data_IF_771159118376
#
_entry.id   IF_771159118376
#
_cell.length_a   1.000
_cell.length_b   1.000
_cell.length_c   1.000
_cell.angle_alpha   90.00
_cell.angle_beta   90.00
_cell.angle_gamma   90.00
#
_symmetry.space_group_name_H-M   'P 1'
#
loop_
_entity.id
_entity.type
_entity.pdbx_description
1 polymer ?
#
# COMPACT_ATOMS: atom_id res chain seq x y z
N UNK A 1 -34.62 -26.18 -7.36
CA UNK A 1 -34.08 -26.69 -8.51
C UNK A 1 -32.34 -25.71 -8.05
N UNK A 2 -31.23 -26.67 -7.48
CA UNK A 2 -30.28 -26.46 -6.89
C UNK A 2 -29.20 -26.99 -7.46
N UNK A 3 -28.88 -25.78 -8.37
CA UNK A 3 -27.88 -26.04 -9.32
C UNK A 3 -26.12 -26.06 -8.58
N UNK A 4 -25.60 -26.69 -8.38
CA UNK A 4 -24.36 -27.64 -7.54
C UNK A 4 -23.34 -26.20 -8.03
N UNK A 5 -23.56 -25.91 -6.45
CA UNK A 5 -22.36 -25.35 -6.09
C UNK A 5 -21.18 -25.99 -6.22
N UNK A 6 -20.23 -26.60 -6.79
CA UNK A 6 -19.11 -26.62 -6.55
C UNK A 6 -18.28 -26.42 -5.36
N UNK A 7 -18.21 -27.45 -4.77
CA UNK A 7 -18.09 -26.61 -3.16
C UNK A 7 -16.46 -25.66 -3.45
N UNK A 8 -16.29 -24.18 -3.47
CA UNK A 8 -15.07 -23.55 -4.08
C UNK A 8 -14.04 -23.44 -2.60
N UNK A 9 -13.61 -23.86 -3.17
CA UNK A 9 -12.31 -23.98 -2.07
C UNK A 9 -11.53 -23.00 -2.03
N UNK A 10 -11.53 -22.46 -1.12
CA UNK A 10 -10.92 -20.86 -0.54
C UNK A 10 -9.58 -20.46 -0.18
N UNK A 11 -8.61 -20.13 -0.59
CA UNK A 11 -7.36 -20.36 0.26
C UNK A 11 -6.58 -19.26 0.46
N UNK A 12 -6.43 -18.62 1.43
CA UNK A 12 -5.54 -17.64 1.92
C UNK A 12 -3.92 -17.57 2.72
N UNK A 13 -3.12 -16.69 1.81
CA UNK A 13 -2.14 -16.79 2.28
C UNK A 13 -1.83 -15.83 3.31
N UNK A 14 -1.57 -15.64 4.67
CA UNK A 14 -1.19 -14.94 5.60
C UNK A 14 -0.69 -15.07 6.76
N UNK A 15 -0.81 -14.61 8.18
CA UNK A 15 -0.44 -14.48 9.28
C UNK A 15 -1.89 -15.27 9.84
N UNK A 16 -1.04 -16.57 10.38
CA UNK A 16 -2.22 -17.52 11.00
C UNK A 16 -3.16 -16.37 12.40
N UNK A 17 -4.21 -16.35 12.97
CA UNK A 17 -4.76 -15.31 14.10
C UNK A 17 -4.45 -14.02 13.93
N UNK A 18 -4.05 -14.00 12.59
CA UNK A 18 -3.91 -11.77 12.63
C UNK A 18 -5.81 -11.57 11.76
N UNK A 19 -6.35 -10.22 12.38
CA UNK A 19 -6.98 -9.82 12.03
C UNK A 19 -7.45 -9.90 10.29
N UNK A 20 -6.48 -9.69 9.60
CA UNK A 20 -6.67 -9.70 8.02
C UNK A 20 -7.07 -11.23 7.60
N UNK A 21 -6.70 -12.22 7.93
CA UNK A 21 -7.09 -12.72 7.85
C UNK A 21 -8.64 -13.55 8.31
N UNK A 22 -8.70 -13.54 9.33
CA UNK A 22 -9.79 -13.67 10.64
C UNK A 22 -11.22 -13.05 9.63
N UNK A 23 -11.05 -11.37 9.56
CA UNK A 23 -11.89 -10.53 8.43
C UNK A 23 -12.60 -11.17 7.26
N UNK A 24 -11.58 -11.70 6.74
CA UNK A 24 -11.25 -12.55 5.57
C UNK A 24 -12.38 -13.64 5.53
N UNK A 25 -11.63 -14.56 6.38
CA UNK A 25 -12.76 -16.31 6.43
C UNK A 25 -13.85 -15.62 6.75
N UNK A 26 -14.56 -14.53 8.36
CA UNK A 26 -15.36 -14.27 8.56
C UNK A 26 -16.55 -13.82 7.35
N UNK A 27 -15.83 -13.09 6.23
CA UNK A 27 -16.16 -12.71 5.42
C UNK A 27 -16.42 -13.69 4.36
N UNK A 28 -15.79 -14.55 4.25
CA UNK A 28 -16.37 -15.90 3.10
C UNK A 28 -16.82 -16.56 3.95
N UNK A 29 -17.31 -16.86 5.15
CA UNK A 29 -18.56 -17.71 6.01
C UNK A 29 -20.04 -16.83 5.89
N UNK A 30 -19.61 -15.46 6.18
CA UNK A 30 -20.83 -14.79 6.15
C UNK A 30 -21.75 -15.25 4.62
N UNK A 31 -20.79 -15.54 3.64
CA UNK A 31 -21.43 -15.50 1.91
C UNK A 31 -22.05 -17.41 1.89
N UNK A 32 -21.79 -18.19 3.11
CA UNK A 32 -22.39 -19.44 2.97
C UNK A 32 -21.06 -20.06 3.04
N UNK A 33 -19.67 -20.01 2.34
CA UNK A 33 -19.07 -20.90 1.66
C UNK A 33 -17.97 -21.37 2.80
N UNK A 34 -17.47 -22.44 2.63
CA UNK A 34 -16.59 -22.89 3.82
C UNK A 34 -15.68 -22.18 4.31
N UNK A 35 -14.96 -22.68 5.57
CA UNK A 35 -13.69 -21.70 6.12
C UNK A 35 -12.61 -21.97 5.59
N UNK A 36 -12.16 -20.78 4.97
CA UNK A 36 -10.64 -20.99 3.62
C UNK A 36 -9.77 -21.19 4.64
N UNK A 37 -8.85 -22.21 3.99
CA UNK A 37 -7.37 -22.93 4.57
C UNK A 37 -6.71 -21.89 4.31
N UNK A 38 -5.96 -21.31 5.66
CA UNK A 38 -4.84 -20.46 6.04
C UNK A 38 -3.78 -21.16 5.32
N UNK A 39 -2.68 -20.45 4.49
CA UNK A 39 -1.64 -20.76 4.12
C UNK A 39 -0.56 -19.82 4.66
N UNK A 40 0.58 -20.40 5.67
CA UNK A 40 1.14 -19.36 6.64
C UNK A 40 2.32 -18.92 5.50
N UNK A 41 2.55 -17.38 5.55
CA UNK A 41 3.46 -17.16 4.92
C UNK A 41 4.88 -17.58 5.48
N UNK A 42 4.96 -18.07 6.62
CA UNK A 42 6.02 -18.77 6.73
C UNK A 42 6.68 -20.09 6.42
N UNK A 43 5.32 -21.26 6.02
CA UNK A 43 5.79 -22.47 4.99
C UNK A 43 5.72 -22.05 3.35
N UNK A 44 5.51 -20.89 3.31
CA UNK A 44 5.24 -20.62 2.01
C UNK A 44 6.88 -20.06 1.98
N UNK A 45 7.58 -19.13 2.51
CA UNK A 45 8.76 -18.98 2.39
C UNK A 45 9.72 -19.92 2.54
N UNK A 46 9.50 -20.82 3.24
CA UNK A 46 10.52 -22.04 3.25
C UNK A 46 10.48 -23.55 2.00
N UNK A 47 9.15 -23.03 1.50
CA UNK A 47 8.88 -24.02 0.29
C UNK A 47 7.79 -24.84 0.61
N UNK A 48 7.18 -25.31 2.07
CA UNK A 48 6.81 -26.19 2.82
C UNK A 48 5.15 -26.45 2.09
N UNK A 49 4.48 -25.20 2.08
CA UNK A 49 2.91 -24.90 1.58
C UNK A 49 2.40 -25.99 0.97
N UNK A 50 1.61 -26.69 1.80
CA UNK A 50 0.50 -27.27 0.78
C UNK A 50 -0.83 -26.89 0.07
N UNK A 51 -0.85 -26.65 -0.98
CA UNK A 51 -1.85 -25.94 -1.43
C UNK A 51 -3.64 -26.75 -2.31
N UNK A 52 -4.35 -26.56 -1.52
CA UNK A 52 -5.39 -27.39 -1.55
C UNK A 52 -5.84 -27.66 -3.69
N UNK A 53 -6.57 -28.77 -4.01
CA UNK A 53 -6.83 -28.87 -5.52
C UNK A 53 -7.96 -28.05 -5.50
N UNK A 54 -8.31 -27.17 -6.56
CA UNK A 54 -9.46 -26.29 -6.56
C UNK A 54 -8.95 -25.17 -6.05
N UNK A 55 -8.07 -24.85 -5.44
CA UNK A 55 -8.47 -23.41 -4.33
C UNK A 55 -7.85 -22.20 -5.48
N UNK A 56 -8.91 -21.68 -4.80
CA UNK A 56 -8.70 -19.89 -5.32
C UNK A 56 -7.88 -19.20 -4.47
N UNK A 57 -6.48 -19.14 -4.46
CA UNK A 57 -5.85 -18.50 -3.48
C UNK A 57 -5.56 -17.35 -3.18
N UNK A 58 -6.31 -16.62 -2.26
CA UNK A 58 -5.84 -14.78 -2.17
C UNK A 58 -4.55 -14.84 -1.33
N UNK A 59 -3.55 -13.86 -1.84
CA UNK A 59 -2.86 -13.39 -1.01
C UNK A 59 -3.01 -12.20 -0.01
N UNK A 60 -2.57 -12.19 1.21
CA UNK A 60 -2.35 -10.86 2.22
C UNK A 60 -0.87 -10.72 2.77
N UNK A 61 -1.32 -9.79 3.11
CA UNK A 61 0.41 -8.91 3.80
C UNK A 61 0.77 -10.31 4.83
N UNK A 62 2.46 -10.01 4.60
CA UNK A 62 2.89 -11.18 5.40
C UNK A 62 3.48 -10.15 6.69
N UNK A 63 3.16 -8.80 6.95
CA UNK A 63 3.72 -7.74 7.50
C UNK A 63 3.19 -8.38 9.29
N UNK A 64 3.39 -7.72 10.41
CA UNK A 64 2.83 -8.31 11.88
C UNK A 64 3.01 -9.21 12.73
N UNK A 65 4.06 -10.52 11.82
CA UNK A 65 5.01 -11.39 12.16
C UNK A 65 6.02 -12.03 12.58
N UNK A 66 7.17 -11.45 13.34
CA UNK A 66 8.54 -11.66 13.37
C UNK A 66 9.16 -12.65 13.23
N UNK A 67 8.62 -13.77 12.82
CA UNK A 67 9.28 -14.98 12.35
C UNK A 67 9.34 -14.59 10.67
N UNK A 68 8.47 -14.57 10.13
CA UNK A 68 8.23 -14.16 8.72
C UNK A 68 9.16 -12.87 8.32
N UNK A 69 9.31 -12.28 9.01
CA UNK A 69 10.10 -10.33 8.74
C UNK A 69 11.39 -10.87 8.72
N UNK A 70 12.03 -12.33 9.95
CA UNK A 70 13.10 -12.56 9.90
C UNK A 70 13.76 -13.82 8.49
N UNK A 71 12.41 -14.19 7.90
CA UNK A 71 12.61 -14.90 7.09
C UNK A 71 12.98 -14.16 5.71
N UNK A 72 12.42 -12.86 5.80
CA UNK A 72 12.41 -11.81 4.55
C UNK A 72 13.53 -11.29 4.69
N UNK A 73 14.41 -10.44 5.71
CA UNK A 73 15.14 -10.12 6.04
C UNK A 73 16.45 -10.48 6.40
N UNK A 74 16.46 -11.26 7.19
CA UNK A 74 17.32 -12.20 8.15
C UNK A 74 17.51 -12.24 9.32
N UNK A 75 18.22 -12.81 9.90
CA UNK A 75 18.09 -12.99 11.45
C UNK A 75 18.61 -11.66 12.47
N UNK A 76 19.44 -11.19 11.90
CA UNK A 76 20.08 -9.71 12.82
C UNK A 76 19.10 -8.60 12.53
N UNK A 77 17.67 -8.76 11.87
CA UNK A 77 16.82 -7.43 11.26
C UNK A 77 16.10 -7.73 13.02
N UNK A 78 16.51 -5.95 13.29
CA UNK A 78 15.31 -5.72 14.60
C UNK A 78 14.05 -4.93 13.65
N UNK A 79 13.13 -5.06 14.21
CA UNK A 79 11.83 -5.02 13.90
C UNK A 79 11.62 -3.87 13.50
N UNK A 80 12.22 -2.72 14.23
CA UNK A 80 12.42 -1.29 14.06
C UNK A 80 13.21 -0.72 13.18
N UNK A 81 14.19 -1.67 12.25
CA UNK A 81 14.88 -1.05 11.54
C UNK A 81 14.35 -0.45 10.21
N UNK A 82 14.64 0.23 9.88
CA UNK A 82 14.21 1.40 8.54
C UNK A 82 15.22 0.60 7.24
N UNK A 83 16.25 0.77 7.40
CA UNK A 83 16.84 -0.19 6.11
C UNK A 83 16.86 -1.50 5.79
N UNK A 84 17.48 -2.09 4.83
CA UNK A 84 16.99 -3.43 4.55
C UNK A 84 15.17 -3.41 3.65
N UNK A 85 15.27 -2.33 3.73
CA UNK A 85 13.44 -2.42 2.82
C UNK A 85 13.79 -3.22 1.37
N UNK A 86 15.47 -3.08 0.36
CA UNK A 86 15.30 -3.68 -0.45
C UNK A 86 15.53 -5.68 -0.32
N UNK A 87 16.13 -5.51 0.50
CA UNK A 87 16.36 -6.89 1.18
C UNK A 87 14.92 -7.79 1.50
N UNK A 88 14.00 -6.85 2.09
CA UNK A 88 12.75 -7.50 2.37
C UNK A 88 11.85 -7.55 1.17
N UNK A 89 11.96 -6.79 -0.03
CA UNK A 89 10.69 -6.82 -0.65
C UNK A 89 11.88 -7.99 -1.92
N UNK A 90 13.18 -8.63 -2.38
CA UNK A 90 13.55 -8.98 -2.86
C UNK A 90 13.07 -11.09 -1.81
N UNK A 91 13.12 -10.62 -0.58
CA UNK A 91 12.54 -12.05 0.31
C UNK A 91 11.10 -12.25 -0.10
N UNK A 92 10.29 -10.90 -0.55
CA UNK A 92 8.73 -11.36 -0.61
C UNK A 92 8.64 -11.44 -2.39
N UNK A 93 9.82 -11.26 -3.19
CA UNK A 93 9.63 -11.63 -4.63
C UNK A 93 9.38 -13.39 -4.55
N UNK A 94 10.86 -13.69 -4.06
CA UNK A 94 11.20 -15.21 -3.58
C UNK A 94 9.93 -15.84 -3.37
N UNK A 95 9.15 -15.31 -1.83
CA UNK A 95 8.18 -15.77 -1.43
C UNK A 95 6.48 -16.42 -2.57
N UNK A 96 6.37 -14.95 -3.05
CA UNK A 96 5.37 -15.12 -4.40
C UNK A 96 5.66 -15.75 -5.02
N UNK A 97 7.24 -16.05 -5.73
CA UNK A 97 7.87 -17.02 -6.58
C UNK A 97 7.36 -18.36 -6.56
N UNK A 98 7.72 -18.41 -4.97
CA UNK A 98 7.52 -19.87 -4.52
C UNK A 98 6.50 -20.03 -4.09
N UNK A 99 5.31 -19.22 -3.84
CA UNK A 99 3.76 -19.64 -3.66
C UNK A 99 3.07 -20.05 -5.30
N UNK A 100 3.53 -19.19 -6.21
CA UNK A 100 3.16 -18.97 -7.34
C UNK A 100 3.85 -20.59 -7.95
N UNK A 101 4.65 -20.79 -7.62
CA UNK A 101 5.13 -22.34 -8.39
C UNK A 101 4.25 -23.43 -7.80
N UNK A 102 4.20 -23.33 -6.08
CA UNK A 102 3.14 -24.33 -5.86
C UNK A 102 1.88 -24.44 -5.94
N UNK A 103 1.53 -23.24 -6.28
CA UNK A 103 -0.27 -23.28 -6.70
C UNK A 103 0.01 -23.56 -8.35
N UNK A 104 0.97 -23.97 -9.09
CA UNK A 104 0.72 -23.88 -10.33
C UNK A 104 1.14 -25.93 -10.02
N UNK A 105 1.58 -26.36 -9.54
CA UNK A 105 1.82 -27.96 -8.84
C UNK A 105 0.13 -28.14 -8.26
N UNK A 106 -0.45 -27.51 -7.71
CA UNK A 106 -1.87 -28.11 -7.53
C UNK A 106 -3.05 -28.50 -8.40
N UNK A 107 -3.57 -29.42 -8.72
CA UNK A 107 -4.40 -29.84 -9.46
C UNK A 107 -5.57 -28.37 -9.47
N UNK A 108 -6.09 -27.68 -10.68
CA UNK A 108 -7.00 -26.47 -10.67
C UNK A 108 -6.80 -25.85 -9.85
N UNK A 109 -5.94 -25.57 -9.06
CA UNK A 109 -5.39 -23.89 -7.74
C UNK A 109 -5.33 -22.91 -8.96
N UNK A 110 -5.49 -21.78 -8.64
CA UNK A 110 -5.32 -20.98 -8.73
C UNK A 110 -5.10 -19.57 -8.57
N UNK A 111 -3.53 -18.75 -8.51
CA UNK A 111 -3.32 -17.10 -7.67
C UNK A 111 -4.91 -16.66 -7.94
N UNK A 112 -5.13 -15.76 -6.97
CA UNK A 112 -6.12 -14.60 -7.36
C UNK A 112 -5.40 -12.95 -8.14
N UNK A 113 -4.30 -12.91 -7.36
CA UNK A 113 -3.06 -11.81 -7.49
C UNK A 113 -2.25 -12.00 -8.60
N UNK A 114 -1.91 -11.17 -9.52
CA UNK A 114 -0.71 -11.40 -10.03
C UNK A 114 0.87 -11.03 -9.26
N UNK A 115 1.97 -11.71 -8.96
CA UNK A 115 2.86 -11.78 -8.33
C UNK A 115 3.58 -10.58 -9.14
N UNK A 116 3.74 -10.52 -10.30
CA UNK A 116 4.44 -9.78 -11.01
C UNK A 116 3.62 -8.04 -10.93
N UNK A 117 2.60 -8.05 -10.56
CA UNK A 117 1.80 -6.81 -10.53
C UNK A 117 2.09 -6.23 -8.95
N UNK A 118 2.15 -6.99 -8.06
CA UNK A 118 2.03 -7.37 -6.51
C UNK A 118 3.69 -7.03 -6.50
N UNK A 119 4.71 -7.21 -7.03
CA UNK A 119 5.86 -6.34 -7.27
C UNK A 119 6.09 -5.45 -7.64
N UNK A 120 4.85 -4.75 -8.83
CA UNK A 120 5.33 -3.38 -9.17
C UNK A 120 4.23 -2.25 -7.96
N UNK A 121 3.86 -2.94 -7.38
CA UNK A 121 3.05 -2.44 -6.25
C UNK A 121 3.39 -2.18 -4.86
N UNK A 122 4.55 -2.84 -4.82
CA UNK A 122 5.52 -3.21 -3.42
C UNK A 122 7.22 -1.78 -4.10
N UNK A 123 7.38 -1.64 -5.03
CA UNK A 123 8.01 -0.71 -5.25
C UNK A 123 7.64 0.92 -5.96
N UNK A 124 7.61 1.63 -5.09
CA UNK A 124 7.33 3.42 -5.22
C UNK A 124 7.33 4.07 -6.78
N UNK A 125 8.70 3.45 -7.27
CA UNK A 125 9.30 4.20 -8.37
C UNK A 125 8.70 3.60 -9.72
N UNK A 126 8.73 2.27 -9.83
CA UNK A 126 7.75 1.43 -10.64
C UNK A 126 6.92 1.64 -10.39
N UNK A 127 5.62 1.65 -9.33
CA UNK A 127 4.46 2.04 -9.39
C UNK A 127 4.30 3.77 -10.23
N UNK A 128 5.05 4.27 -9.47
CA UNK A 128 4.80 5.77 -10.11
C UNK A 128 5.19 5.99 -12.00
N UNK A 129 6.05 4.81 -12.24
CA UNK A 129 6.39 4.67 -13.63
C UNK A 129 5.33 4.31 -14.38
N UNK A 130 4.88 3.28 -13.81
CA UNK A 130 3.26 2.61 -14.26
C UNK A 130 2.05 3.52 -14.58
N UNK A 131 1.98 4.15 -13.54
CA UNK A 131 0.58 4.98 -13.36
C UNK A 131 1.13 6.97 -13.80
N UNK A 132 2.00 7.11 -14.44
CA UNK A 132 2.81 8.55 -15.47
C UNK A 132 3.11 7.45 -16.85
N UNK A 133 2.88 6.15 -16.88
CA UNK A 133 2.68 5.63 -18.46
C UNK A 133 1.21 5.99 -18.79
N UNK A 134 0.58 5.63 -17.78
CA UNK A 134 -1.52 5.38 -18.17
C UNK A 134 -1.45 7.08 -18.23
N UNK A 135 -0.83 7.95 -18.18
CA UNK A 135 -1.26 9.36 -17.75
C UNK A 135 -2.00 9.72 -16.88
N UNK A 136 -1.73 8.91 -15.59
CA UNK A 136 -2.45 9.31 -14.29
C UNK A 136 -1.53 10.36 -13.48
N UNK A 137 -2.70 10.89 -12.74
CA UNK A 137 -1.65 12.28 -11.57
C UNK A 137 -1.00 11.71 -10.73
N UNK A 138 -0.01 11.71 -10.86
CA UNK A 138 1.06 11.17 -9.35
C UNK A 138 1.89 12.30 -9.34
N UNK A 139 2.24 12.71 -8.05
CA UNK A 139 3.05 14.00 -7.69
C UNK A 139 4.81 13.50 -8.67
N UNK A 140 5.30 15.13 -9.20
CA UNK A 140 6.65 15.09 -9.93
C UNK A 140 7.85 14.80 -9.21
N UNK A 141 8.19 13.73 -9.86
CA UNK A 141 9.30 12.96 -9.17
C UNK A 141 10.42 12.97 -9.96
N UNK A 142 11.75 13.13 -9.19
CA UNK A 142 13.10 13.08 -10.17
C UNK A 142 13.76 12.20 -11.45
N UNK A 143 12.60 11.21 -11.24
CA UNK A 143 12.39 10.23 -12.26
C UNK A 143 14.41 9.42 -12.18
N UNK A 144 15.09 9.26 -11.46
CA UNK A 144 16.77 8.45 -11.57
C UNK A 144 16.71 8.29 -10.01
N UNK A 145 17.94 7.61 -10.16
CA UNK A 145 18.29 6.70 -8.86
C UNK A 145 19.15 8.01 -7.97
N UNK A 146 18.89 7.48 -6.61
CA UNK A 146 20.14 8.68 -6.07
C UNK A 146 20.44 7.72 -4.66
N UNK A 147 21.73 7.85 -5.00
CA UNK A 147 22.72 7.32 -4.19
C UNK A 147 23.31 7.57 -2.85
N UNK A 148 23.33 8.76 -3.32
CA UNK A 148 23.93 9.95 -2.05
C UNK A 148 23.34 11.43 -1.89
N UNK A 149 22.83 12.15 -0.24
CA UNK A 149 23.08 12.94 -0.20
C UNK A 149 22.72 14.64 -1.53
N UNK A 150 24.61 14.14 -1.89
CA UNK A 150 24.88 15.24 -2.93
C UNK A 150 24.51 15.20 -3.85
N UNK A 151 24.34 13.91 -4.08
CA UNK A 151 23.42 13.80 -5.30
C UNK A 151 22.15 14.22 -5.66
N UNK A 152 21.09 13.97 -4.17
CA UNK A 152 20.12 14.31 -3.68
C UNK A 152 19.75 15.94 -4.18
N UNK A 153 20.74 16.92 -3.83
CA UNK A 153 20.50 17.97 -3.39
C UNK A 153 20.93 18.81 -4.88
N UNK A 154 21.86 18.01 -6.17
CA UNK A 154 22.22 18.51 -7.27
C UNK A 154 20.58 18.44 -8.10
N UNK A 155 20.16 17.48 -7.97
CA UNK A 155 19.42 16.71 -8.82
C UNK A 155 17.63 17.56 -8.49
N UNK A 156 17.63 17.76 -7.25
CA UNK A 156 16.63 18.67 -6.69
C UNK A 156 16.57 20.31 -6.99
N UNK A 157 17.81 20.54 -6.79
CA UNK A 157 18.28 22.14 -7.67
C UNK A 157 17.85 22.26 -9.36
N UNK A 158 18.06 21.53 -9.74
CA UNK A 158 18.05 20.91 -11.49
C UNK A 158 16.96 20.98 -11.32
N UNK A 159 15.70 20.33 -10.53
CA UNK A 159 14.52 20.12 -10.83
C UNK A 159 13.86 21.25 -10.44
N UNK A 160 14.42 22.31 -9.63
CA UNK A 160 13.37 23.12 -9.31
C UNK A 160 12.52 23.01 -7.79
N UNK A 161 12.98 21.42 -7.27
CA UNK A 161 11.96 21.10 -6.42
C UNK A 161 12.38 21.19 -4.68
N UNK A 162 11.57 22.38 -4.22
CA UNK A 162 12.29 22.72 -2.81
C UNK A 162 11.32 22.16 -1.44
N UNK A 163 10.40 21.32 -1.68
CA UNK A 163 9.64 20.50 -0.95
C UNK A 163 9.38 19.06 -1.64
N UNK A 164 9.76 18.39 -0.80
CA UNK A 164 9.97 16.40 -1.58
C UNK A 164 9.55 15.55 0.26
N UNK A 165 9.16 14.77 -0.43
CA UNK A 165 8.94 13.07 0.05
C UNK A 165 10.48 12.71 -0.26
N UNK A 166 11.62 11.98 0.81
CA UNK A 166 12.16 11.22 0.30
C UNK A 166 11.53 9.64 1.18
N UNK A 167 11.52 8.72 0.02
CA UNK A 167 11.00 7.57 0.93
C UNK A 167 11.62 6.74 0.05
N UNK A 168 12.13 5.57 0.97
CA UNK A 168 12.36 3.87 0.76
C UNK A 168 11.80 3.70 -0.07
N UNK A 169 12.25 2.94 -1.80
CA UNK A 169 11.13 2.20 -2.23
C UNK A 169 10.30 0.91 -1.80
N UNK A 170 10.75 0.15 -1.22
CA UNK A 170 9.84 -0.77 -0.88
C UNK A 170 9.31 -0.69 0.35
N UNK A 171 9.79 0.36 1.51
CA UNK A 171 9.18 0.42 2.74
C UNK A 171 7.16 0.97 2.86
N UNK A 172 6.84 0.58 3.60
CA UNK A 172 5.54 0.81 4.35
C UNK A 172 5.28 1.41 5.05
N UNK A 173 4.15 1.74 5.89
CA UNK A 173 4.28 2.41 7.05
C UNK A 173 4.13 3.94 7.64
N UNK A 174 4.72 4.20 6.07
CA UNK A 174 5.68 5.79 6.38
C UNK A 174 7.44 5.37 7.10
N UNK A 175 7.71 4.36 7.36
CA UNK A 175 8.99 3.54 7.62
C UNK A 175 9.93 4.61 7.01
N UNK A 176 10.96 5.25 7.21
CA UNK A 176 11.87 5.94 6.56
C UNK A 176 11.56 6.96 5.70
N UNK A 177 10.18 7.69 5.66
CA UNK A 177 10.10 8.36 4.85
C UNK A 177 10.66 9.97 5.16
N UNK A 178 10.37 11.01 4.63
CA UNK A 178 11.14 12.13 4.83
C UNK A 178 10.85 13.46 4.34
N UNK A 179 10.45 14.06 5.04
CA UNK A 179 8.98 15.23 4.48
C UNK A 179 10.40 16.50 4.70
N UNK A 180 11.23 16.78 2.87
CA UNK A 180 11.88 17.32 3.14
C UNK A 180 12.15 19.04 2.63
N UNK A 181 12.35 20.05 3.31
CA UNK A 181 12.07 20.91 3.10
C UNK A 181 13.00 22.40 2.81
N UNK A 182 13.71 22.78 1.44
CA UNK A 182 14.88 24.23 1.86
C UNK A 182 13.70 25.06 2.23
N UNK A 183 13.64 25.83 2.74
CA UNK A 183 13.28 26.99 2.92
C UNK A 183 13.71 28.38 2.53
N UNK A 184 13.23 29.93 2.78
CA UNK A 184 14.26 30.69 2.41
C UNK A 184 15.34 31.11 3.32
N UNK A 185 16.43 31.78 2.74
CA UNK A 185 17.83 31.67 3.64
C UNK A 185 18.69 30.52 3.60
N UNK A 186 18.59 29.85 2.69
CA UNK A 186 19.31 28.08 3.06
C UNK A 186 18.66 27.59 4.50
N UNK A 187 17.78 27.42 5.14
CA UNK A 187 16.89 26.79 5.93
C UNK A 187 17.03 25.48 5.18
N UNK A 188 17.00 24.88 6.34
CA UNK A 188 16.92 22.82 5.58
C UNK A 188 16.34 22.32 7.21
N UNK A 189 15.01 21.83 6.21
CA UNK A 189 14.36 20.90 7.47
C UNK A 189 13.91 19.61 6.88
N UNK A 190 14.14 18.26 7.71
CA UNK A 190 13.70 17.26 7.48
C UNK A 190 12.17 16.87 8.49
N UNK A 191 10.95 16.29 8.11
CA UNK A 191 10.32 16.29 9.39
C UNK A 191 9.94 14.57 8.76
N UNK A 192 10.14 13.60 9.97
CA UNK A 192 10.32 12.26 9.98
C UNK A 192 9.99 11.65 11.35
N UNK A 193 9.71 10.21 11.38
CA UNK A 193 9.82 9.16 12.17
C UNK A 193 11.23 8.54 12.08
N UNK A 194 11.69 8.26 11.63
CA UNK A 194 13.53 8.03 11.21
C UNK A 194 14.15 8.29 12.59
N UNK A 195 14.50 7.95 13.53
CA UNK A 195 15.18 8.20 14.38
C UNK A 195 16.87 7.46 14.01
N UNK A 196 17.86 8.34 14.20
CA UNK A 196 19.72 8.38 13.65
C UNK A 196 19.37 7.49 15.09
N UNK A 197 19.95 6.92 15.48
CA UNK A 197 20.63 5.98 16.43
C UNK A 197 22.42 5.75 16.01
N UNK A 198 23.32 5.42 17.02
CA UNK A 198 24.44 4.80 17.04
C UNK A 198 24.43 3.59 16.10
N UNK A 199 23.51 2.50 16.07
CA UNK A 199 23.51 1.32 15.78
C UNK A 199 22.78 1.22 14.13
N UNK A 200 22.41 2.22 13.81
CA UNK A 200 21.13 2.52 12.56
C UNK A 200 20.00 3.33 12.87
N UNK A 201 19.30 3.87 11.46
CA UNK A 201 18.03 4.02 11.63
C UNK A 201 16.41 3.27 11.99
N UNK A 202 15.95 3.58 13.15
CA UNK A 202 15.28 3.34 13.81
C UNK A 202 13.55 3.91 13.55
N UNK A 203 12.37 3.28 12.77
CA UNK A 203 11.34 4.34 13.04
C UNK A 203 10.54 4.17 14.99
N UNK A 204 11.12 5.39 15.28
CA UNK A 204 10.34 5.53 16.62
C UNK A 204 8.80 6.05 16.67
N UNK A 205 8.48 5.58 15.62
CA UNK A 205 7.27 6.11 15.70
C UNK A 205 6.67 7.42 16.06
N UNK A 206 7.50 8.54 16.78
CA UNK A 206 7.56 9.20 16.95
C UNK A 206 7.71 10.76 15.92
N UNK A 207 7.14 11.31 15.44
CA UNK A 207 7.93 12.33 14.71
C UNK A 207 8.36 13.49 15.24
N UNK A 208 9.74 13.92 14.78
CA UNK A 208 10.54 14.41 14.95
C UNK A 208 11.23 15.25 13.47
N UNK A 209 11.88 16.71 13.83
CA UNK A 209 12.34 17.08 12.74
C UNK A 209 14.17 17.30 13.52
N UNK A 210 14.86 17.13 12.16
CA UNK A 210 16.45 17.16 11.88
C UNK A 210 16.12 18.80 10.96
N UNK A 211 17.09 19.69 11.67
CA UNK A 211 17.20 20.80 10.83
C UNK A 211 18.96 21.43 10.32
N UNK A 212 19.40 20.27 10.83
CA UNK A 212 21.25 20.52 10.05
C UNK A 212 21.14 19.36 9.16
N UNK A 213 21.92 19.82 8.18
CA UNK A 213 22.60 19.44 7.07
C UNK A 213 23.33 18.04 7.77
N UNK A 214 24.17 17.33 8.46
CA UNK A 214 24.87 16.25 8.54
C UNK A 214 23.99 15.68 9.03
N UNK A 215 23.04 16.07 10.20
CA UNK A 215 22.18 14.57 10.13
C UNK A 215 20.84 14.57 9.06
N UNK A 216 20.45 15.20 8.22
CA UNK A 216 19.68 14.68 6.92
C UNK A 216 20.43 14.10 6.35
N UNK A 217 21.96 14.22 5.94
CA UNK A 217 22.79 13.58 4.93
C UNK A 217 23.01 12.43 5.28
N UNK A 218 23.27 12.30 7.03
CA UNK A 218 23.52 10.79 7.17
C UNK A 218 22.35 9.78 7.02
N UNK A 219 21.23 9.68 7.19
CA UNK A 219 19.14 9.23 7.26
C UNK A 219 19.71 9.02 5.67
N UNK A 220 19.15 9.88 4.58
CA UNK A 220 19.62 9.79 3.58
C UNK A 220 20.43 9.23 2.59
N UNK A 221 21.83 8.90 3.20
CA UNK A 221 23.12 8.27 2.70
C UNK A 221 22.50 6.85 3.43
N UNK A 222 22.21 6.54 4.50
CA UNK A 222 22.17 5.41 5.21
C UNK A 222 20.52 4.52 4.45
N UNK A 223 20.07 5.64 3.93
CA UNK A 223 18.78 4.57 3.11
C UNK A 223 18.87 4.50 1.40
N UNK A 224 19.86 5.34 1.25
CA UNK A 224 19.78 5.29 -0.22
C UNK A 224 20.36 4.01 -0.86
N UNK A 225 20.86 3.00 -0.44
CA UNK A 225 21.48 1.43 -0.61
C UNK A 225 20.35 1.34 -1.22
N UNK A 226 19.24 0.81 0.06
CA UNK A 226 17.59 0.37 -0.20
C UNK A 226 16.81 1.20 -1.68
N UNK A 227 17.28 2.27 -2.69
CA UNK A 227 16.74 2.62 -3.53
C UNK A 227 15.57 3.77 -3.10
N UNK A 228 15.68 5.19 -3.30
CA UNK A 228 14.75 5.93 -2.98
C UNK A 228 14.11 6.44 -4.14
N UNK A 229 12.95 6.53 -3.86
CA UNK A 229 12.01 7.42 -4.38
C UNK A 229 11.42 8.57 -3.67
N UNK A 230 12.06 9.54 -4.91
CA UNK A 230 11.64 11.41 -4.28
C UNK A 230 10.82 12.20 -4.95
N UNK A 231 10.24 12.63 -4.98
CA UNK A 231 8.56 13.18 -5.14
C UNK A 231 8.59 14.15 -4.29
N UNK A 232 7.53 15.37 -5.24
CA UNK A 232 6.98 16.53 -4.86
C UNK A 232 5.87 16.44 -3.75
N UNK A 233 6.39 17.55 -2.72
CA UNK A 233 5.64 17.16 -1.62
C UNK A 233 4.10 18.05 -2.10
N UNK A 234 2.71 17.68 -2.13
CA UNK A 234 1.67 18.28 -2.57
C UNK A 234 1.08 18.93 -1.68
N UNK A 235 0.94 20.27 -1.40
CA UNK A 235 0.35 20.79 -0.30
C UNK A 235 -1.02 19.89 -0.60
N UNK A 236 -1.29 19.48 0.35
CA UNK A 236 -2.80 18.49 0.49
C UNK A 236 -3.95 19.93 0.77
N UNK A 237 -4.93 19.65 0.48
CA UNK A 237 -6.42 19.80 1.54
C UNK A 237 -6.31 19.63 2.59
N UNK A 238 -7.35 20.16 3.56
CA UNK A 238 -6.98 20.09 5.21
C UNK A 238 -8.41 20.00 5.25
N UNK A 239 -8.99 18.73 6.38
CA UNK A 239 -9.93 19.05 7.26
C UNK A 239 -9.47 19.68 8.45
N UNK A 240 -10.74 21.02 9.18
CA UNK A 240 -10.57 21.02 10.61
C UNK A 240 -8.88 21.57 10.82
N UNK A 241 -8.40 22.45 9.75
CA UNK A 241 -7.27 22.64 9.93
C UNK A 241 -5.50 21.76 9.68
N UNK A 242 -6.37 20.20 9.83
CA UNK A 242 -5.34 19.40 9.71
C UNK A 242 -5.12 18.71 8.54
N UNK A 243 -4.05 18.67 8.14
CA UNK A 243 -3.75 18.47 6.39
C UNK A 243 -4.20 16.69 6.28
N UNK A 244 -5.11 16.37 5.02
CA UNK A 244 -5.75 15.31 4.72
C UNK A 244 -4.99 14.42 3.48
N UNK A 245 -5.30 12.98 3.42
CA UNK A 245 -5.24 12.35 2.47
C UNK A 245 -6.33 11.26 2.07
N UNK A 246 -6.52 10.50 1.39
CA UNK A 246 -7.84 9.63 1.03
C UNK A 246 -6.82 8.23 1.23
N UNK A 247 -7.80 7.34 1.77
CA UNK A 247 -7.26 6.08 1.31
C UNK A 247 -8.45 5.61 0.63
N UNK A 248 -8.60 4.94 -0.47
CA UNK A 248 -9.40 3.94 -1.84
C UNK A 248 -9.36 3.09 -1.63
N UNK A 249 -10.19 2.14 -1.85
CA UNK A 249 -9.88 0.42 -1.98
C UNK A 249 -10.86 0.52 -3.40
N UNK A 250 -10.19 -0.12 -4.62
CA UNK A 250 -10.91 -0.83 -5.41
C UNK A 250 -10.64 -2.33 -5.54
N UNK A 251 -11.74 -2.97 -5.47
CA UNK A 251 -11.96 -4.27 -5.67
C UNK A 251 -12.92 -4.70 -7.24
N UNK A 252 -11.81 -5.77 -8.19
CA UNK A 252 -11.83 -5.93 -9.24
C UNK A 252 -12.54 -4.64 -10.11
N UNK A 253 -11.64 -3.68 -10.20
CA UNK A 253 -11.41 -2.51 -11.31
C UNK A 253 -12.43 -1.44 -10.91
N UNK A 254 -13.39 -1.69 -9.43
CA UNK A 254 -14.54 -0.76 -9.09
C UNK A 254 -14.13 -0.16 -7.65
N UNK A 255 -14.23 1.18 -7.49
CA UNK A 255 -14.10 1.76 -6.46
C UNK A 255 -15.22 1.29 -5.25
N UNK A 256 -14.74 0.94 -4.19
CA UNK A 256 -15.77 0.19 -3.00
C UNK A 256 -15.80 1.22 -1.56
N UNK A 257 -14.68 1.34 -1.37
CA UNK A 257 -14.74 1.77 -0.18
C UNK A 257 -13.52 3.10 -0.16
N UNK A 258 -13.82 4.20 0.46
CA UNK A 258 -13.49 5.27 1.01
C UNK A 258 -13.12 5.56 2.32
N UNK A 259 -11.81 6.26 2.90
CA UNK A 259 -12.17 6.46 4.18
C UNK A 259 -11.22 7.70 4.27
N UNK A 260 -11.03 9.39 4.63
CA UNK A 260 -10.39 10.09 4.54
C UNK A 260 -9.27 10.07 6.32
N UNK A 261 -7.95 10.14 6.18
CA UNK A 261 -7.46 10.41 7.04
C UNK A 261 -6.46 11.88 7.40
N UNK A 262 -6.78 12.28 8.52
CA UNK A 262 -6.22 13.71 8.82
C UNK A 262 -4.93 13.76 10.05
N UNK A 263 -3.59 14.79 9.82
CA UNK A 263 -2.71 14.89 10.12
C UNK A 263 -2.24 15.86 10.84
N UNK A 264 -1.34 16.26 11.75
CA UNK A 264 -1.16 17.70 12.24
C UNK A 264 -0.40 17.73 11.20
N UNK A 265 0.73 17.41 10.73
CA UNK A 265 1.68 17.28 9.84
C UNK A 265 1.53 17.12 8.37
N UNK A 266 2.89 16.88 7.58
CA UNK A 266 3.17 16.17 6.48
C UNK A 266 2.17 14.58 6.62
N UNK A 267 2.94 14.17 7.22
CA UNK A 267 3.05 12.67 7.19
C UNK A 267 1.40 12.28 8.54
N UNK A 268 -0.04 11.64 7.68
CA UNK A 268 -1.10 11.52 8.21
C UNK A 268 -1.59 10.26 7.87
N UNK A 269 -0.35 9.50 8.30
CA UNK A 269 -1.02 8.01 8.74
C UNK A 269 -1.13 7.55 10.44
N UNK A 270 -2.42 6.39 10.13
CA UNK A 270 -2.55 6.58 11.67
C UNK A 270 -1.92 5.82 12.59
N UNK A 271 -0.91 5.30 12.60
CA UNK A 271 -0.46 5.26 13.40
C UNK A 271 0.76 5.76 13.89
N UNK A 272 0.98 7.49 13.58
CA UNK A 272 1.43 8.54 13.33
C UNK A 272 0.66 9.53 14.17
N UNK A 273 -0.46 9.07 14.50
CA UNK A 273 -1.32 10.25 15.60
C UNK A 273 -2.13 10.53 14.16
N UNK A 274 -2.71 10.18 13.20
CA UNK A 274 -3.36 10.02 12.57
C UNK A 274 -5.08 10.02 12.89
N UNK A 275 -5.86 10.70 12.10
CA UNK A 275 -6.98 10.06 12.70
C UNK A 275 -8.13 10.30 11.84
N UNK A 276 -9.18 9.29 11.43
CA UNK A 276 -10.58 9.19 10.29
C UNK A 276 -11.15 10.29 10.91
N UNK A 277 -11.36 11.11 9.42
CA UNK A 277 -11.99 12.77 9.11
C UNK A 277 -13.25 12.39 8.66
N UNK A 278 -14.10 13.13 8.56
CA UNK A 278 -15.24 12.44 7.64
C UNK A 278 -15.36 12.66 6.37
N UNK A 279 -15.91 12.09 5.86
CA UNK A 279 -15.88 11.85 4.17
C UNK A 279 -16.62 12.87 3.86
N UNK A 280 -17.82 12.84 4.19
CA UNK A 280 -19.42 13.90 3.97
C UNK A 280 -19.00 15.03 4.07
N UNK A 281 -17.86 15.50 4.43
CA UNK A 281 -17.36 16.84 4.44
C UNK A 281 -16.05 16.84 3.10
N UNK A 282 -15.74 15.93 2.93
CA UNK A 282 -14.69 15.89 1.75
C UNK A 282 -15.86 15.70 0.33
N UNK A 283 -16.72 15.07 0.21
CA UNK A 283 -17.90 14.90 -0.77
C UNK A 283 -18.36 16.19 -0.97
N UNK A 284 -18.75 17.21 0.59
CA UNK A 284 -19.41 18.15 0.52
C UNK A 284 -18.30 19.16 -0.46
N UNK A 285 -17.32 19.29 -0.27
CA UNK A 285 -16.08 20.18 -0.57
C UNK A 285 -16.01 20.10 -1.90
N UNK A 286 -15.30 18.58 -1.98
CA UNK A 286 -15.20 18.30 -3.72
C UNK A 286 -16.25 18.52 -4.44
N UNK A 287 -17.75 18.09 -4.16
CA UNK A 287 -18.77 19.08 -5.04
C UNK A 287 -18.61 17.84 -6.40
N UNK A 288 -18.83 18.56 -7.54
CA UNK A 288 -18.54 17.46 -8.77
C UNK A 288 -17.29 16.79 -8.75
N UNK A 289 -16.21 17.40 -8.52
CA UNK A 289 -15.09 16.55 -8.52
C UNK A 289 -14.35 15.28 -7.59
N UNK A 290 -15.71 15.18 -6.97
CA UNK A 290 -15.95 13.47 -6.54
C UNK A 290 -16.00 12.60 -7.56
N UNK A 291 -16.41 12.36 -8.22
CA UNK A 291 -17.05 11.47 -9.17
C UNK A 291 -15.63 11.05 -10.41
N UNK A 292 -15.03 12.43 -10.29
CA UNK A 292 -13.30 11.98 -10.81
C UNK A 292 -12.44 11.75 -9.82
N UNK A 293 -12.61 11.39 -8.40
CA UNK A 293 -11.87 11.00 -7.53
C UNK A 293 -11.79 9.21 -7.53
N UNK A 294 -13.42 8.49 -7.85
CA UNK A 294 -14.04 7.53 -7.95
C UNK A 294 -13.37 6.91 -9.49
N UNK A 295 -13.40 7.68 -10.89
CA UNK A 295 -12.73 7.11 -12.11
C UNK A 295 -11.91 7.17 -11.68
N UNK A 296 -10.52 8.18 -10.77
CA UNK A 296 -9.07 8.45 -11.17
C UNK A 296 -9.18 6.75 -10.19
N UNK A 297 -9.57 6.29 -9.18
CA UNK A 297 -9.31 4.96 -8.76
C UNK A 297 -9.44 3.51 -9.56
N UNK A 298 -10.77 3.96 -10.10
CA UNK A 298 -10.61 2.65 -11.13
C UNK A 298 -9.76 2.41 -12.37
N UNK A 299 -9.41 3.65 -13.11
CA UNK A 299 -8.35 3.90 -13.90
C UNK A 299 -7.08 3.54 -13.02
N UNK A 300 -6.50 3.46 -11.99
CA UNK A 300 -5.27 3.09 -11.17
C UNK A 300 -5.66 1.65 -10.87
N UNK A 301 -6.56 1.04 -10.91
CA UNK A 301 -7.01 -0.62 -10.61
C UNK A 301 -6.86 -0.72 -11.86
N UNK A 302 -7.46 0.00 -12.72
CA UNK A 302 -7.05 -0.92 -14.35
C UNK A 302 -5.58 -0.77 -15.31
N UNK A 303 -4.87 -0.14 -14.06
CA UNK A 303 -3.35 -0.24 -14.07
C UNK A 303 -3.08 -2.15 -13.88
N UNK A 304 -3.76 -2.58 -13.06
CA UNK A 304 -3.13 -3.92 -12.33
C UNK A 304 -4.69 -4.98 -12.42
N UNK A 305 -4.45 -5.42 -14.14
CA UNK A 305 -5.80 -5.86 -14.04
C UNK A 305 -5.58 -7.41 -13.54
N UNK A 306 -4.39 -8.12 -13.03
CA UNK A 306 -4.20 -9.14 -12.61
C UNK A 306 -4.57 -9.29 -11.00
N UNK A 307 -4.79 -7.78 -10.60
CA UNK A 307 -4.90 -8.13 -8.98
C UNK A 307 -6.84 -7.46 -8.78
N UNK A 308 -7.05 -8.18 -7.38
CA UNK A 308 -8.51 -8.39 -7.37
C UNK A 308 -8.59 -7.34 -6.44
N UNK A 309 -7.68 -6.83 -5.81
CA UNK A 309 -7.94 -5.44 -5.00
C UNK A 309 -6.79 -4.53 -5.33
N UNK A 310 -6.89 -3.37 -5.14
CA UNK A 310 -5.97 -2.41 -4.71
C UNK A 310 -6.59 -1.20 -3.44
N UNK A 311 -5.17 -1.23 -2.78
CA UNK A 311 -5.38 0.10 -1.81
C UNK A 311 -4.90 1.50 -2.30
N UNK A 312 -5.22 2.82 -2.58
CA UNK A 312 -5.14 3.83 -3.39
C UNK A 312 -4.88 4.56 -2.56
N UNK A 313 -3.86 5.35 -1.71
CA UNK A 313 -2.91 6.46 -1.39
C UNK A 313 -3.86 7.56 -2.04
N UNK A 314 -4.47 8.73 -2.36
CA UNK A 314 -4.90 9.40 -2.60
C UNK A 314 -4.46 10.81 -1.85
N UNK A 315 -3.96 11.69 -2.84
CA UNK A 315 -3.06 13.29 -2.39
C UNK A 315 -4.31 14.09 -2.99
N UNK A 316 -5.22 14.69 -1.88
CA UNK A 316 -6.39 16.12 -2.63
C UNK A 316 -5.33 17.17 -2.23
N UNK A 317 -5.24 17.86 -3.39
CA UNK A 317 -5.02 19.05 -3.75
C UNK A 317 -5.85 20.22 -3.11
N UNK A 318 -5.49 21.40 -2.51
CA UNK A 318 -5.79 22.27 -2.56
C UNK A 318 -7.35 22.58 -2.57
N UNK A 319 -8.70 22.93 -1.72
CA UNK A 319 -9.90 23.38 -2.07
C UNK A 319 -10.44 21.80 -2.83
N UNK A 320 -9.62 20.66 -2.85
CA UNK A 320 -10.57 19.73 -3.36
C UNK A 320 -10.86 19.15 -4.58
N UNK A 321 -10.17 19.80 -5.72
CA UNK A 321 -10.51 19.77 -6.54
C UNK A 321 -9.53 18.96 -7.83
N UNK A 322 -8.46 18.94 -7.46
CA UNK A 322 -7.31 17.98 -7.88
C UNK A 322 -7.16 16.80 -7.01
N UNK A 323 -6.82 15.57 -7.50
CA UNK A 323 -6.26 14.39 -6.75
C UNK A 323 -4.86 14.18 -7.64
N UNK A 324 -4.36 13.42 -6.48
CA UNK A 324 -2.65 13.03 -6.91
C UNK A 324 -2.80 11.51 -6.04
N UNK A 325 -2.23 10.22 -7.15
CA UNK A 325 -1.85 8.86 -6.84
C UNK A 325 -0.75 9.27 -5.75
N UNK A 326 -0.20 8.89 -4.49
CA UNK A 326 0.62 8.94 -3.41
C UNK A 326 1.20 7.62 -3.28
N UNK A 327 0.39 6.87 -3.43
CA UNK A 327 1.09 4.98 -3.48
C UNK A 327 0.00 3.99 -3.93
N UNK A 328 0.01 2.72 -3.98
CA UNK A 328 -0.94 1.95 -4.74
C UNK A 328 -0.03 0.32 -3.48
N UNK A 329 -1.44 0.02 -2.90
CA UNK A 329 -0.89 -1.50 -2.04
C UNK A 329 -2.06 -2.53 -3.02
N UNK A 330 -0.95 -3.59 -2.82
CA UNK A 330 -1.26 -4.43 -3.79
C UNK A 330 -2.32 -5.84 -2.34
N UNK A 331 -2.59 -5.52 -1.26
CA UNK A 331 -3.29 -6.46 -0.41
C UNK A 331 -4.98 -5.68 -0.13
N UNK A 332 -5.11 -5.02 -0.56
CA UNK A 332 -6.23 -3.63 -0.45
C UNK A 332 -6.20 -2.74 0.70
N UNK A 333 -7.19 -3.11 1.86
CA UNK A 333 -6.87 -2.66 3.17
C UNK A 333 -6.90 -3.27 4.08
N UNK A 334 -6.81 -2.75 4.94
CA UNK A 334 -7.44 -3.34 6.42
C UNK A 334 -8.39 -2.30 7.04
N UNK A 335 -9.88 -1.90 6.25
CA UNK A 335 -10.51 -0.86 7.08
C UNK A 335 -11.99 -1.60 7.82
N UNK A 336 -11.60 -1.60 9.59
CA UNK A 336 -12.76 -2.58 10.03
C UNK A 336 -13.49 -1.36 9.80
N UNK A 337 -14.88 -1.90 10.05
CA UNK A 337 -16.63 -0.93 10.54
C UNK A 337 -16.00 0.14 9.57
N UNK A 338 -15.87 -0.25 8.06
CA UNK A 338 -15.72 0.88 7.31
C UNK A 338 -17.06 0.10 6.28
N UNK A 339 -18.36 0.81 6.35
CA UNK A 339 -19.06 0.15 4.72
C UNK A 339 -18.31 0.81 3.52
N UNK A 340 -18.87 0.04 2.87
CA UNK A 340 -18.84 0.34 1.29
C UNK A 340 -19.71 1.69 1.37
N UNK A 341 -19.08 2.57 -0.40
CA UNK A 341 -19.71 3.80 -0.71
C UNK A 341 -21.13 3.75 -0.77
N UNK A 342 -22.61 4.41 -0.30
CA UNK A 342 -23.17 3.81 -0.59
C UNK A 342 -23.57 4.25 -2.20
N UNK A 343 -23.21 4.75 -2.98
CA UNK A 343 -23.17 4.45 -4.28
C UNK A 343 -22.44 3.99 -5.20
N UNK A 344 -21.54 2.81 -4.73
CA UNK A 344 -20.47 1.84 -4.64
C UNK A 344 -21.44 0.23 -5.23
N UNK A 345 -20.72 -0.18 -6.09
CA UNK A 345 -21.06 -1.87 -5.78
C UNK A 345 -20.69 -3.03 -4.43
N UNK A 346 -20.72 -2.30 -3.63
CA UNK A 346 -20.13 -3.14 -2.43
C UNK A 346 -21.40 -2.32 -1.04
N UNK A 347 -22.18 -1.57 -1.80
CA UNK A 347 -22.66 -0.77 -0.06
C UNK A 347 -23.71 -1.58 0.85
N UNK A 348 -22.69 -1.18 2.00
CA UNK A 348 -23.17 -1.97 2.98
C UNK A 348 -22.69 -3.30 3.36
N UNK A 349 -21.58 -3.60 2.64
CA UNK A 349 -19.90 -4.49 2.96
C UNK A 349 -19.34 -4.07 3.60
N UNK A 350 -18.17 -4.74 3.90
CA UNK A 350 -17.21 -4.08 4.67
C UNK A 350 -15.65 -4.77 3.03
N UNK A 351 -15.31 -4.18 3.36
CA UNK A 351 -13.67 -4.28 2.53
C UNK A 351 -13.39 -5.78 2.24
N UNK A 352 -13.86 -6.61 2.73
CA UNK A 352 -13.70 -8.26 2.98
C UNK A 352 -14.80 -8.91 2.11
N UNK A 353 -16.20 -8.60 2.62
CA UNK A 353 -17.56 -8.62 1.79
C UNK A 353 -17.17 -8.45 0.44
N UNK A 354 -16.76 -7.03 0.22
CA UNK A 354 -16.63 -6.81 -0.96
C UNK A 354 -15.95 -7.79 -2.51
N UNK A 355 -14.71 -8.17 -1.67
CA UNK A 355 -13.76 -9.04 -2.45
C UNK A 355 -14.48 -10.28 -2.91
N UNK A 356 -14.90 -10.97 -1.50
CA UNK A 356 -15.75 -12.23 -1.28
C UNK A 356 -16.83 -12.18 -2.81
N UNK A 357 -17.88 -11.15 -2.69
CA UNK A 357 -18.84 -11.07 -3.84
C UNK A 357 -18.28 -10.75 -5.19
N UNK A 358 -17.28 -9.74 -4.92
CA UNK A 358 -16.39 -9.97 -6.38
C UNK A 358 -16.20 -11.03 -7.15
N UNK A 359 -15.52 -12.02 -6.45
CA UNK A 359 -15.16 -13.26 -6.90
C UNK A 359 -16.30 -14.27 -6.58
N UNK A 360 -17.74 -13.88 -6.09
CA UNK A 360 -19.07 -14.72 -6.69
C UNK A 360 -19.12 -14.78 -7.83
N UNK A 361 -19.39 -13.39 -8.28
CA UNK A 361 -19.70 -12.63 -9.59
C UNK A 361 -18.94 -12.89 -10.72
N UNK A 362 -17.65 -12.83 -10.96
CA UNK A 362 -17.08 -13.06 -12.00
C UNK A 362 -17.10 -14.38 -12.84
N UNK A 363 -17.91 -15.47 -12.25
CA UNK A 363 -17.98 -17.08 -12.41
C UNK A 363 -19.16 -16.73 -13.30
N UNK A 364 -20.50 -15.77 -12.98
CA UNK A 364 -21.95 -15.94 -13.13
C UNK A 364 -22.06 -15.31 -14.78
N UNK A 365 -20.87 -14.13 -14.66
CA UNK A 365 -20.16 -14.17 -16.33
C UNK A 365 -19.47 -14.79 -17.24
N UNK A 366 -18.81 -16.02 -17.11
CA UNK A 366 -17.80 -16.60 -17.51
C UNK A 366 -18.64 -17.72 -17.99
N UNK A 367 -20.20 -18.05 -17.74
CA UNK A 367 -21.00 -19.12 -18.07
C UNK A 367 -22.09 -18.71 -19.42
N UNK A 368 -21.76 -17.20 -19.80
CA UNK A 368 -22.65 -16.68 -20.42
C UNK A 368 -22.29 -16.60 -21.87
#
# INVERSE_FOLDING_TARGET
>A
MALRGERRVIAVVGHPGHRRVELFAAAVRSFGLPEPTVLPWAEVLRGQVTVPAGALVRVDSPGEDPAVDTLLRGPDCQPTRVEGSAVWYAGLLGGLATLAAAVGQAPDARLLADPAETAVMFDKRRTHARLTAAGLPVPTALGQPVGSWPELRELLAAAGLRRVFVKPAHASSASGVLALEFGPDGRLRATTSVELTPTGLHNSLRVRSYTTEPEIAAVVDALAPDGLHVEQWIPKASQHGRSADLRVVAVHGRVTHAVVRTGAGPLTNLHLGGARGDLALVRAAAGPHWAGLLELGERVAACFPGSPMVGIDVLPGAGWRRWYVGEVNAFGDLLPKLPGLPEGPAAGLDTYGAQVQALLGTELGTER
#
